data_IF_507982246410
#
_entry.id   IF_507982246410
#
_cell.length_a   1.000
_cell.length_b   1.000
_cell.length_c   1.000
_cell.angle_alpha   90.00
_cell.angle_beta   90.00
_cell.angle_gamma   90.00
#
_symmetry.space_group_name_H-M   'P 1'
#
loop_
_entity.id
_entity.type
_entity.pdbx_description
1 polymer ?
#
# COMPACT_ATOMS: atom_id res chain seq x y z
N UNK A 1 18.39 18.22 15.35
CA UNK A 1 17.20 17.82 14.76
C UNK A 1 17.14 17.09 14.19
N UNK A 2 16.87 16.08 14.67
CA UNK A 2 16.89 14.31 14.38
C UNK A 2 15.82 14.61 13.44
N UNK A 3 16.26 13.89 12.70
CA UNK A 3 15.40 13.32 11.55
C UNK A 3 15.40 11.80 11.62
N UNK A 4 15.66 10.77 12.32
CA UNK A 4 15.24 9.59 12.67
C UNK A 4 15.81 9.38 14.36
N UNK A 5 15.33 8.48 14.83
CA UNK A 5 15.15 8.07 16.33
C UNK A 5 16.79 7.42 16.49
N UNK A 6 17.64 7.68 17.71
CA UNK A 6 18.35 7.32 17.98
C UNK A 6 18.76 5.28 17.64
N UNK A 7 17.82 4.43 17.57
CA UNK A 7 18.13 3.33 17.64
C UNK A 7 18.56 3.23 16.03
N UNK A 8 17.85 3.63 14.96
CA UNK A 8 17.99 3.84 13.45
C UNK A 8 19.24 4.26 13.33
N UNK A 9 19.69 5.46 13.80
CA UNK A 9 20.84 6.19 13.80
C UNK A 9 22.08 5.41 13.86
N UNK A 10 22.02 4.30 15.61
CA UNK A 10 23.07 3.66 15.27
C UNK A 10 22.98 2.10 14.41
N UNK A 11 22.02 1.78 13.61
CA UNK A 11 21.59 0.62 12.85
C UNK A 11 22.64 1.61 11.39
N UNK A 12 21.89 2.92 10.99
CA UNK A 12 23.05 3.25 10.06
C UNK A 12 24.21 3.58 10.00
N UNK A 13 24.70 3.50 11.44
CA UNK A 13 26.29 3.77 11.22
C UNK A 13 26.97 2.66 10.83
N UNK A 14 26.28 1.28 10.84
CA UNK A 14 27.05 -0.27 10.71
C UNK A 14 26.81 -0.38 9.03
N UNK A 15 25.48 0.08 8.88
CA UNK A 15 24.80 -0.66 7.18
C UNK A 15 24.84 0.46 6.59
N UNK A 16 25.51 1.63 6.67
CA UNK A 16 25.75 2.63 5.88
C UNK A 16 24.60 2.98 5.04
N UNK A 17 23.10 2.50 4.79
CA UNK A 17 22.11 3.06 4.26
C UNK A 17 21.04 2.70 5.15
N UNK A 18 19.97 3.42 5.19
CA UNK A 18 18.85 3.28 5.87
C UNK A 18 17.75 4.17 5.68
N UNK A 19 16.43 3.80 4.93
CA UNK A 19 14.52 4.11 4.87
C UNK A 19 14.41 4.44 6.38
N UNK A 20 13.69 5.53 6.16
CA UNK A 20 12.98 6.07 7.12
C UNK A 20 11.77 7.55 6.73
N UNK A 21 11.16 7.18 7.64
CA UNK A 21 9.56 7.74 7.57
C UNK A 21 9.69 9.17 8.70
N UNK A 22 9.81 10.76 8.14
CA UNK A 22 9.95 11.55 8.95
C UNK A 22 8.40 12.66 8.92
N UNK A 23 7.65 13.19 10.07
CA UNK A 23 6.63 13.81 10.10
C UNK A 23 7.24 15.23 10.29
N UNK A 24 7.36 16.39 8.79
CA UNK A 24 7.64 17.52 9.01
C UNK A 24 6.20 18.60 9.40
N UNK A 25 6.77 19.15 10.65
CA UNK A 25 5.40 19.62 10.52
C UNK A 25 3.81 19.14 11.34
N UNK A 26 3.95 18.14 11.28
CA UNK A 26 2.64 17.11 11.65
C UNK A 26 2.00 16.72 10.61
N UNK A 27 1.91 17.65 9.11
CA UNK A 27 0.98 17.55 8.23
C UNK A 27 1.97 17.33 7.15
N UNK A 28 3.09 17.29 6.60
CA UNK A 28 3.35 16.30 5.45
C UNK A 28 4.74 15.66 5.98
N UNK A 29 3.87 14.49 5.10
CA UNK A 29 4.86 13.28 5.75
C UNK A 29 6.24 12.52 4.22
N UNK A 30 7.01 12.80 4.89
CA UNK A 30 8.27 12.83 3.81
C UNK A 30 8.88 11.10 4.20
N UNK A 31 9.12 10.62 3.09
CA UNK A 31 10.13 9.25 2.98
C UNK A 31 11.61 9.95 2.69
N UNK A 32 12.33 9.29 3.55
CA UNK A 32 13.66 9.73 3.73
C UNK A 32 14.78 8.38 3.50
N UNK A 33 15.80 8.71 2.37
CA UNK A 33 17.08 7.65 2.19
C UNK A 33 17.93 7.93 2.33
N UNK A 34 18.77 7.74 3.49
CA UNK A 34 20.02 8.52 3.96
C UNK A 34 21.26 6.99 3.59
N UNK A 35 22.12 7.82 2.96
CA UNK A 35 23.39 6.64 2.32
C UNK A 35 24.70 7.12 3.05
N UNK A 36 25.79 6.67 2.94
CA UNK A 36 27.44 7.16 2.77
C UNK A 36 27.33 7.51 1.11
N UNK A 37 28.23 8.47 0.71
CA UNK A 37 28.75 9.36 -0.39
C UNK A 37 29.92 9.85 -0.62
N UNK A 38 30.91 9.00 -0.41
CA UNK A 38 32.56 9.69 -0.12
C UNK A 38 32.90 9.67 0.88
N UNK A 39 32.15 9.43 1.96
CA UNK A 39 32.84 9.71 3.53
C UNK A 39 31.76 10.65 4.09
N UNK A 40 30.91 11.12 3.05
CA UNK A 40 29.69 11.90 3.47
C UNK A 40 28.05 11.30 3.26
N UNK A 41 27.37 11.80 4.52
CA UNK A 41 25.89 11.78 4.05
C UNK A 41 25.35 12.20 2.90
N UNK A 42 24.69 11.52 2.45
CA UNK A 42 23.60 11.81 1.98
C UNK A 42 22.46 11.56 2.35
N UNK A 43 21.44 12.55 1.60
CA UNK A 43 19.97 12.26 2.16
C UNK A 43 18.67 12.91 0.87
N UNK A 44 18.07 12.01 0.47
CA UNK A 44 16.87 11.99 -0.35
C UNK A 44 15.92 11.79 0.35
N UNK A 45 14.84 12.86 0.11
CA UNK A 45 13.67 13.19 1.12
C UNK A 45 12.44 13.30 -0.45
N UNK A 46 11.81 12.32 -0.56
CA UNK A 46 10.45 12.47 -1.20
C UNK A 46 9.13 12.90 0.02
N UNK A 47 8.17 13.79 -0.65
CA UNK A 47 7.37 14.33 -0.19
C UNK A 47 6.14 13.25 -0.24
N UNK A 48 5.46 13.11 0.59
CA UNK A 48 4.16 11.93 0.19
C UNK A 48 3.03 13.23 -0.14
N UNK A 49 2.44 12.98 -0.74
CA UNK A 49 1.34 13.90 -1.39
C UNK A 49 -0.02 13.10 -0.17
N UNK A 50 -0.95 14.25 -0.30
CA UNK A 50 -2.13 13.71 0.09
C UNK A 50 -3.11 13.23 -0.60
N UNK A 51 -4.08 12.19 -0.07
CA UNK A 51 -4.67 11.02 -1.23
C UNK A 51 -5.84 12.19 -1.63
N UNK A 52 -5.62 12.36 -3.45
CA UNK A 52 -6.89 12.54 -4.05
C UNK A 52 -7.84 11.61 -4.16
N UNK A 53 -9.04 12.16 -4.33
CA UNK A 53 -10.29 11.49 -4.62
C UNK A 53 -10.36 10.70 -6.00
N UNK A 54 -11.51 9.89 -6.00
CA UNK A 54 -11.43 9.18 -7.40
C UNK A 54 -11.94 10.34 -8.47
N UNK A 55 -13.12 11.19 -8.39
CA UNK A 55 -13.20 12.61 -8.88
C UNK A 55 -12.09 13.58 -9.23
N UNK A 56 -11.67 13.52 -8.23
CA UNK A 56 -10.23 15.38 -8.19
C UNK A 56 -9.34 14.29 -9.57
N UNK A 57 -9.57 13.03 -9.42
CA UNK A 57 -8.63 12.72 -10.18
C UNK A 57 -9.19 12.28 -11.63
N UNK A 58 -10.20 12.52 -12.04
CA UNK A 58 -11.12 12.29 -13.15
C UNK A 58 -11.37 10.90 -13.84
N UNK A 59 -11.33 9.80 -12.63
CA UNK A 59 -11.78 8.45 -12.70
C UNK A 59 -13.16 7.95 -12.80
N UNK A 60 -13.73 7.25 -13.69
CA UNK A 60 -14.83 7.32 -14.04
C UNK A 60 -16.04 6.96 -12.52
N UNK A 61 -17.26 6.50 -12.47
CA UNK A 61 -17.43 6.11 -11.44
C UNK A 61 -18.21 4.91 -11.55
N UNK A 62 -17.38 3.93 -12.18
CA UNK A 62 -17.23 2.47 -12.23
C UNK A 62 -16.45 2.42 -11.21
N UNK A 63 -15.51 2.63 -10.83
CA UNK A 63 -14.64 2.93 -9.74
C UNK A 63 -14.88 3.23 -8.24
N UNK A 64 -15.69 3.99 -8.29
CA UNK A 64 -16.84 4.34 -7.21
C UNK A 64 -18.14 3.40 -7.01
N UNK A 65 -18.71 2.44 -7.85
CA UNK A 65 -19.31 1.32 -7.27
C UNK A 65 -18.39 -0.09 -7.24
N UNK A 66 -17.25 0.05 -7.85
CA UNK A 66 -16.38 -0.86 -6.87
C UNK A 66 -16.02 -1.00 -5.27
N UNK A 67 -16.04 0.57 -5.34
CA UNK A 67 -15.19 0.65 -4.12
C UNK A 67 -16.94 0.55 -2.96
N UNK A 68 -17.88 0.21 -3.18
CA UNK A 68 -18.76 0.08 -2.78
C UNK A 68 -19.55 -1.19 -2.51
N UNK A 69 -18.54 -2.37 -3.44
CA UNK A 69 -18.75 -3.64 -3.23
C UNK A 69 -18.36 -3.94 -1.86
N UNK A 70 -19.26 -5.08 -1.31
CA UNK A 70 -19.21 -6.21 0.06
C UNK A 70 -18.02 -6.85 0.05
N UNK A 71 -17.46 -7.43 -1.02
CA UNK A 71 -16.48 -8.41 -1.51
C UNK A 71 -15.71 -8.72 -2.93
N UNK A 72 -15.27 -8.91 -3.10
CA UNK A 72 -14.24 -9.05 -4.44
C UNK A 72 -13.12 -8.80 -4.94
N UNK A 73 -12.53 -9.36 -6.05
CA UNK A 73 -11.37 -8.96 -6.08
C UNK A 73 -10.81 -8.19 -7.47
N UNK A 74 -10.50 -6.74 -7.06
CA UNK A 74 -9.99 -5.99 -8.06
C UNK A 74 -8.51 -5.31 -8.23
N UNK A 75 -8.32 -5.90 -9.79
CA UNK A 75 -6.76 -5.73 -9.74
C UNK A 75 -6.83 -4.12 -10.45
N UNK A 76 -5.77 -3.55 -10.33
CA UNK A 76 -5.12 -2.14 -10.94
C UNK A 76 -3.71 -2.73 -11.64
N UNK A 77 -3.96 -3.19 -12.86
CA UNK A 77 -2.58 -3.52 -13.95
C UNK A 77 -1.79 -2.61 -14.53
N UNK A 78 -0.73 -2.11 -14.63
CA UNK A 78 0.39 -1.47 -15.73
C UNK A 78 1.73 -1.44 -15.24
N UNK A 79 2.42 -0.68 -15.73
CA UNK A 79 3.70 -0.69 -15.53
C UNK A 79 4.13 0.36 -14.70
N UNK A 80 5.32 0.07 -13.91
CA UNK A 80 5.81 1.53 -12.61
C UNK A 80 5.55 2.55 -13.29
N UNK A 81 4.93 3.93 -12.24
CA UNK A 81 4.30 4.83 -12.90
C UNK A 81 3.47 5.20 -13.35
N UNK A 82 2.64 4.11 -13.62
CA UNK A 82 1.30 4.44 -14.37
C UNK A 82 -0.07 4.61 -13.51
N UNK A 83 0.09 4.86 -12.55
CA UNK A 83 -0.28 5.38 -11.29
C UNK A 83 -1.35 4.51 -10.61
N UNK A 84 -0.81 3.21 -10.64
CA UNK A 84 -1.84 2.04 -9.76
C UNK A 84 -1.89 1.97 -7.92
N UNK A 85 -0.95 2.78 -7.54
CA UNK A 85 -1.31 3.01 -5.94
C UNK A 85 -1.62 4.27 -6.02
N UNK A 86 -1.89 5.25 -6.68
CA UNK A 86 -2.60 6.30 -6.69
C UNK A 86 -3.89 5.87 -6.88
N UNK A 87 -4.60 4.99 -7.72
CA UNK A 87 -5.71 4.61 -8.17
C UNK A 87 -6.37 3.83 -6.90
N UNK A 88 -5.71 3.16 -6.33
CA UNK A 88 -6.03 2.26 -5.02
C UNK A 88 -5.82 2.92 -3.74
N UNK A 89 -5.29 4.17 -3.38
CA UNK A 89 -5.08 5.25 -2.65
C UNK A 89 -6.46 5.70 -2.55
N UNK A 90 -7.21 6.39 -3.99
CA UNK A 90 -8.48 7.15 -4.51
C UNK A 90 -9.55 6.24 -3.83
N UNK A 91 -9.72 4.34 -4.24
CA UNK A 91 -10.20 3.57 -4.04
C UNK A 91 -10.41 3.87 -2.45
N UNK A 92 -9.45 3.39 -1.57
CA UNK A 92 -9.80 3.48 -0.17
C UNK A 92 -9.85 4.85 0.47
N UNK A 93 -9.65 5.97 -0.08
CA UNK A 93 -10.31 7.23 0.47
C UNK A 93 -11.55 7.15 0.21
N UNK A 94 -11.63 6.82 -0.80
CA UNK A 94 -13.86 6.74 -1.45
C UNK A 94 -14.44 6.11 -0.27
N UNK A 95 -13.94 4.94 0.15
CA UNK A 95 -14.49 3.75 1.49
C UNK A 95 -14.69 4.31 2.59
N UNK A 96 -13.45 5.15 2.71
CA UNK A 96 -13.08 5.62 4.24
C UNK A 96 -14.01 6.72 4.38
N UNK A 97 -14.23 7.83 3.55
CA UNK A 97 -15.13 8.69 3.21
C UNK A 97 -16.80 8.68 3.32
N UNK A 98 -17.27 7.31 2.81
CA UNK A 98 -18.51 6.63 2.77
C UNK A 98 -19.19 6.07 3.81
N UNK A 99 -17.87 4.85 3.83
CA UNK A 99 -18.45 4.03 4.39
C UNK A 99 -18.20 3.52 6.18
N UNK A 100 -18.49 2.84 6.99
CA UNK A 100 -17.83 2.31 8.12
C UNK A 100 -17.25 0.92 7.87
N UNK A 101 -16.34 0.56 7.59
CA UNK A 101 -15.31 -0.27 7.55
C UNK A 101 -14.00 -0.60 8.01
N UNK A 102 -13.71 -1.89 8.42
CA UNK A 102 -12.03 -1.92 8.93
C UNK A 102 -11.28 -1.94 7.42
N UNK A 103 -10.61 -1.21 6.87
CA UNK A 103 -9.79 -1.29 5.95
C UNK A 103 -8.09 -1.50 6.77
N UNK A 104 -7.68 -2.51 5.90
CA UNK A 104 -6.09 -2.87 6.01
C UNK A 104 -5.45 -2.60 5.01
N UNK A 105 -4.53 -2.12 5.08
CA UNK A 105 -3.68 -1.63 3.38
C UNK A 105 -1.87 -2.60 4.18
N UNK A 106 -1.44 -3.31 3.09
CA UNK A 106 0.05 -3.81 3.49
C UNK A 106 0.60 -3.17 1.95
N UNK A 107 1.80 -2.66 2.60
CA UNK A 107 2.70 -1.76 1.30
C UNK A 107 3.88 -2.18 1.53
N UNK A 108 4.80 -1.70 0.57
CA UNK A 108 6.22 -2.17 0.54
C UNK A 108 6.71 -1.14 -0.32
N UNK A 109 6.98 0.15 0.23
CA UNK A 109 6.64 1.02 1.81
C UNK A 109 5.22 1.39 1.20
N UNK A 110 4.76 1.60 2.60
CA UNK A 110 3.77 3.15 2.49
C UNK A 110 3.59 4.10 1.42
N UNK A 111 2.91 4.43 0.44
CA UNK A 111 3.46 5.44 -0.55
C UNK A 111 2.28 6.77 0.02
N UNK A 112 0.83 6.37 0.74
CA UNK A 112 -0.09 7.55 1.18
C UNK A 112 -0.12 6.97 2.42
N UNK A 113 -0.68 8.72 3.27
CA UNK A 113 -1.07 8.59 4.65
C UNK A 113 -2.60 8.56 5.00
N UNK A 114 -3.26 7.96 5.08
CA UNK A 114 -4.68 7.92 5.73
C UNK A 114 -5.13 8.55 6.73
N UNK A 115 -6.44 9.50 6.79
CA UNK A 115 -6.64 10.31 8.03
C UNK A 115 -7.74 9.06 8.05
N UNK A 116 -8.45 9.12 9.05
CA UNK A 116 -9.63 8.08 9.79
C UNK A 116 -10.46 8.94 9.58
N UNK A 117 -11.28 8.79 8.96
CA UNK A 117 -12.87 9.10 8.90
C UNK A 117 -14.02 8.54 9.51
N UNK A 118 -14.44 7.90 8.29
CA UNK A 118 -15.70 6.71 8.74
C UNK A 118 -15.18 5.50 8.77
N UNK A 119 -14.18 4.91 8.50
CA UNK A 119 -13.72 3.90 8.26
C UNK A 119 -12.41 3.70 9.61
N UNK A 120 -12.25 2.79 10.09
CA UNK A 120 -10.54 2.21 10.89
C UNK A 120 -9.52 1.78 9.62
N UNK A 121 -8.62 2.05 9.75
CA UNK A 121 -7.83 2.61 8.55
C UNK A 121 -6.25 1.56 9.50
N UNK A 122 -5.76 0.39 9.22
CA UNK A 122 -4.39 0.13 9.40
C UNK A 122 -3.61 0.24 8.34
N UNK A 123 -2.52 1.01 8.39
CA UNK A 123 -1.94 0.62 7.55
C UNK A 123 -0.42 0.07 7.78
N UNK A 124 -0.26 -1.42 7.34
CA UNK A 124 1.09 -2.01 7.30
C UNK A 124 2.28 -1.95 6.52
N UNK A 125 3.32 -1.82 6.64
CA UNK A 125 4.73 -1.54 5.95
C UNK A 125 5.33 -3.23 6.19
N UNK A 126 5.60 -3.74 4.97
CA UNK A 126 6.49 -4.92 4.76
C UNK A 126 7.48 -4.33 5.41
N UNK A 127 8.50 -5.08 6.29
CA UNK A 127 9.83 -5.29 7.15
C UNK A 127 9.92 -4.61 7.75
N UNK A 128 8.89 -4.07 8.38
CA UNK A 128 8.20 -2.84 9.98
C UNK A 128 7.70 -3.31 10.51
N UNK A 129 6.41 -3.44 10.11
CA UNK A 129 5.20 -4.19 10.80
C UNK A 129 4.67 -5.35 10.37
N UNK A 130 5.11 -6.15 9.18
CA UNK A 130 4.75 -7.19 8.54
C UNK A 130 6.26 -8.16 7.78
N UNK A 131 5.90 -9.12 8.29
CA UNK A 131 7.55 -10.07 7.35
C UNK A 131 7.54 -9.84 6.13
N UNK A 132 6.31 -10.11 5.02
CA UNK A 132 5.86 -9.97 4.35
C UNK A 132 4.48 -9.78 4.01
N UNK A 133 4.02 -10.00 2.54
CA UNK A 133 2.89 -9.47 1.90
C UNK A 133 2.05 -10.53 2.50
N UNK A 134 2.92 -11.73 1.82
CA UNK A 134 1.60 -13.65 2.60
C UNK A 134 1.54 -12.97 3.99
N UNK A 135 2.13 -12.77 4.79
CA UNK A 135 2.48 -12.99 6.20
C UNK A 135 0.96 -11.92 6.91
N UNK A 136 1.14 -10.83 6.48
CA UNK A 136 0.07 -9.90 6.55
C UNK A 136 -0.92 -10.04 6.02
N UNK A 137 -1.34 -10.60 5.00
CA UNK A 137 -2.60 -10.97 4.10
C UNK A 137 -3.18 -12.47 5.14
N UNK A 138 -2.06 -13.09 5.47
CA UNK A 138 -2.71 -14.59 6.07
C UNK A 138 -3.34 -14.18 7.35
N UNK A 139 -2.62 -13.07 8.31
CA UNK A 139 -2.93 -12.84 9.55
C UNK A 139 -4.06 -11.81 9.88
N UNK A 140 -4.74 -10.88 8.55
CA UNK A 140 -5.60 -10.52 8.28
C UNK A 140 -7.18 -11.33 8.40
N UNK A 141 -6.92 -12.06 8.01
CA UNK A 141 -8.06 -13.22 7.85
C UNK A 141 -8.85 -13.64 9.08
N UNK A 142 -8.02 -13.04 10.09
CA UNK A 142 -8.46 -13.25 11.65
C UNK A 142 -8.69 -12.25 12.12
N UNK A 143 -9.18 -10.84 11.60
CA UNK A 143 -9.04 -9.57 11.91
C UNK A 143 -10.07 -8.86 11.90
N UNK A 144 -11.17 -9.83 11.39
CA UNK A 144 -12.42 -8.57 11.14
C UNK A 144 -12.03 -7.44 10.25
N UNK A 145 -11.26 -7.78 9.03
CA UNK A 145 -11.21 -6.94 8.60
C UNK A 145 -12.52 -7.17 6.72
N UNK A 146 -12.73 -5.48 6.64
CA UNK A 146 -13.66 -5.75 5.23
C UNK A 146 -13.01 -5.57 4.04
N UNK A 147 -12.06 -5.02 4.27
CA UNK A 147 -11.53 -4.35 2.76
C UNK A 147 -9.54 -4.47 3.03
N UNK A 148 -9.24 -5.09 1.95
CA UNK A 148 -7.90 -5.37 1.64
C UNK A 148 -6.96 -4.71 0.95
N UNK A 149 -6.24 -3.77 1.45
CA UNK A 149 -5.36 -3.34 -0.25
C UNK A 149 -3.99 -4.17 0.11
N UNK A 150 -2.97 -4.25 -1.16
CA UNK A 150 -2.23 -5.02 -1.34
C UNK A 150 -1.25 -4.14 -1.80
N UNK A 151 -0.18 -3.47 -1.70
CA UNK A 151 0.70 -2.75 -2.83
C UNK A 151 0.87 -3.51 -4.00
N UNK A 152 0.96 -4.46 -3.74
CA UNK A 152 1.74 -5.67 -5.18
C UNK A 152 1.26 -6.83 -4.72
N UNK A 153 1.10 -7.47 -5.69
CA UNK A 153 1.38 -9.26 -5.61
C UNK A 153 2.42 -9.20 -6.39
N UNK A 154 3.54 -9.76 -6.20
CA UNK A 154 4.97 -10.33 -6.22
C UNK A 154 4.65 -11.73 -6.58
N UNK A 155 4.64 -12.32 -5.42
CA UNK A 155 4.81 -13.77 -5.19
C UNK A 155 3.37 -14.56 -4.99
N UNK A 156 3.47 -16.12 -5.76
CA UNK A 156 2.41 -17.07 -5.37
C UNK A 156 1.88 -16.71 -4.33
N UNK A 157 1.90 -16.78 -2.99
CA UNK A 157 1.29 -16.96 -1.63
C UNK A 157 0.74 -15.82 -1.31
N UNK A 158 1.35 -14.61 -1.55
CA UNK A 158 0.44 -13.67 -1.78
C UNK A 158 -0.91 -13.85 -2.80
N UNK A 159 -0.62 -13.92 -4.05
CA UNK A 159 -1.67 -14.50 -4.90
C UNK A 159 -2.71 -15.38 -4.11
N UNK A 160 -2.50 -16.43 -3.88
CA UNK A 160 -3.18 -17.46 -3.36
C UNK A 160 -4.10 -17.04 -2.26
N UNK A 161 -3.16 -16.13 -1.34
CA UNK A 161 -4.16 -15.61 -0.36
C UNK A 161 -5.08 -14.67 -0.41
N UNK A 162 -4.31 -13.70 -1.52
CA UNK A 162 -5.38 -13.05 -2.38
C UNK A 162 -6.80 -13.16 -2.61
N UNK A 163 -6.84 -14.20 -3.09
CA UNK A 163 -7.71 -14.90 -3.87
C UNK A 163 -9.18 -15.74 -2.80
N UNK A 164 -8.15 -16.05 -1.93
CA UNK A 164 -9.30 -16.42 -0.87
C UNK A 164 -9.77 -15.85 -0.29
N UNK A 165 -9.18 -14.57 0.09
CA UNK A 165 -9.54 -13.58 1.04
C UNK A 165 -11.18 -13.16 0.14
N UNK A 166 -11.09 -12.67 -1.11
CA UNK A 166 -11.81 -12.59 -1.84
C UNK A 166 -13.01 -13.28 -1.64
N UNK A 167 -12.54 -14.63 -1.83
CA UNK A 167 -13.93 -16.00 -1.79
C UNK A 167 -14.24 -16.00 -0.18
N UNK A 168 -13.94 -15.21 0.47
CA UNK A 168 -14.30 -15.64 1.88
C UNK A 168 -15.10 -14.36 2.30
N UNK A 169 -15.17 -13.50 1.65
CA UNK A 169 -16.37 -12.26 1.90
C UNK A 169 -15.43 -11.09 1.85
N UNK A 170 -14.02 -10.87 1.95
CA UNK A 170 -13.47 -9.24 1.71
C UNK A 170 -13.57 -8.49 0.52
N UNK A 171 -13.39 -7.34 0.47
CA UNK A 171 -13.05 -6.58 -1.05
C UNK A 171 -11.85 -6.47 -1.16
N UNK A 172 -11.19 -7.39 -2.24
CA UNK A 172 -9.49 -7.30 -1.96
C UNK A 172 -9.31 -6.08 -3.63
N UNK A 173 -8.11 -5.22 -2.84
CA UNK A 173 -7.66 -4.43 -3.95
C UNK A 173 -5.94 -4.62 -4.03
N UNK A 174 -6.06 -5.02 -5.32
CA UNK A 174 -3.99 -5.34 -5.42
C UNK A 174 -3.85 -4.50 -6.91
N UNK A 175 -2.16 -4.08 -7.14
CA UNK A 175 -1.71 -4.21 -7.92
C UNK A 175 -1.05 -5.41 -8.48
N UNK A 176 -0.63 -5.20 -9.67
CA UNK A 176 -0.17 -6.84 -10.33
C UNK A 176 0.86 -5.68 -11.53
N UNK A 177 2.52 -5.83 -11.54
CA UNK A 177 3.02 -5.66 -12.75
C UNK A 177 2.73 -6.12 -14.19
N UNK A 178 1.66 -5.76 -15.09
CA UNK A 178 1.56 -6.76 -16.16
C UNK A 178 1.12 -5.26 -17.13
N UNK A 179 1.98 -5.63 -18.29
CA UNK A 179 0.99 -4.47 -19.27
C UNK A 179 0.03 -4.41 -19.99
N UNK A 180 -0.99 -5.74 -19.63
CA UNK A 180 -2.10 -5.62 -20.23
C UNK A 180 -3.34 -6.48 -19.19
N UNK A 181 -4.29 -6.06 -19.19
CA UNK A 181 -5.33 -6.76 -18.40
C UNK A 181 -5.56 -8.84 -18.43
N UNK A 182 -5.02 -8.61 -19.79
CA UNK A 182 -5.67 -10.37 -20.47
C UNK A 182 -4.24 -10.98 -19.95
N UNK A 183 -3.42 -10.57 -20.15
CA UNK A 183 -1.86 -10.94 -20.06
C UNK A 183 -1.62 -10.99 -18.29
N UNK A 184 -2.59 -10.08 -17.37
CA UNK A 184 -2.40 -10.69 -16.07
C UNK A 184 -2.94 -11.87 -15.70
N UNK A 185 -4.37 -12.60 -16.37
CA UNK A 185 -5.13 -13.71 -16.27
C UNK A 185 -4.20 -14.79 -16.38
N UNK A 186 -3.69 -14.84 -17.76
CA UNK A 186 -2.41 -15.57 -17.72
C UNK A 186 -1.31 -16.32 -16.73
N UNK A 187 -1.01 -14.64 -16.20
CA UNK A 187 0.41 -14.23 -15.41
C UNK A 187 -0.34 -15.18 -13.70
N UNK A 188 -1.33 -14.56 -13.39
CA UNK A 188 -2.03 -15.40 -12.49
C UNK A 188 -2.11 -17.02 -12.72
N UNK A 189 -2.61 -17.30 -13.87
CA UNK A 189 -2.55 -18.58 -13.97
C UNK A 189 -1.73 -19.56 -14.23
N UNK A 190 -0.53 -18.96 -14.10
CA UNK A 190 1.16 -19.40 -14.84
C UNK A 190 1.47 -19.72 -13.04
N UNK A 191 0.99 -18.77 -12.50
CA UNK A 191 1.89 -18.75 -10.76
C UNK A 191 1.12 -19.89 -10.24
N UNK A 192 -0.17 -20.61 -10.49
CA UNK A 192 -0.44 -21.96 -9.61
C UNK A 192 0.07 -22.82 -10.61
#
# INVERSE_FOLDING_TARGET
NQLIEEKQLTNFVVTQELDFSYFLRKEYRLRGNASFQKGVISVTLRLIPKVKSLAELGFPEQLIHISRERQGFFLVVGSVGQGKSTTLAAMIQQINSESKKHILTIENPVEFNFEQEKSLIEQREVGIDTASFSAGLLHSLRQDVDVIMIGEMSDRDTMQTAVTAAETGHLVLATLHSNSAAQTIDRIIDSF
#
